data_IF_148295850956
#
_entry.id   IF_148295850956
#
_cell.length_a   1.000
_cell.length_b   1.000
_cell.length_c   1.000
_cell.angle_alpha   90.00
_cell.angle_beta   90.00
_cell.angle_gamma   90.00
#
_symmetry.space_group_name_H-M   'P 1'
#
loop_
_entity.id
_entity.type
_entity.pdbx_description
1 polymer ?
#
# COMPACT_ATOMS: atom_id res chain seq x y z
N UNK A 1 -9.50 18.06 -9.55
CA UNK A 1 -8.61 17.64 -10.20
C UNK A 1 -8.82 16.23 -10.33
N UNK A 2 -7.98 15.43 -11.54
CA UNK A 2 -7.38 14.37 -11.56
C UNK A 2 -6.92 13.73 -10.81
N UNK A 3 -7.67 12.56 -10.39
CA UNK A 3 -6.68 11.62 -9.68
C UNK A 3 -5.76 11.24 -10.03
N UNK A 4 -4.60 11.26 -9.27
CA UNK A 4 -3.06 11.11 -9.38
C UNK A 4 -3.10 9.41 -9.66
N UNK A 5 -1.78 9.06 -10.73
CA UNK A 5 -1.50 7.82 -10.80
C UNK A 5 -0.39 8.15 -10.78
N UNK A 6 0.70 7.13 -9.78
CA UNK A 6 1.62 6.14 -9.69
C UNK A 6 1.81 4.94 -10.55
N UNK A 7 3.00 5.07 -10.28
CA UNK A 7 3.52 2.92 -10.14
C UNK A 7 4.33 2.58 -9.08
N UNK A 8 4.32 1.70 -8.46
CA UNK A 8 5.35 1.06 -7.50
C UNK A 8 6.51 0.66 -8.23
N UNK A 9 7.36 0.24 -7.68
CA UNK A 9 8.98 -0.54 -8.15
C UNK A 9 8.87 -1.73 -8.17
N UNK A 10 7.67 -1.86 -6.84
CA UNK A 10 7.21 -3.55 -6.74
C UNK A 10 7.16 -4.16 -8.03
N UNK A 11 6.21 -3.40 -9.43
CA UNK A 11 5.70 -4.13 -9.94
C UNK A 11 6.64 -4.19 -11.00
N UNK A 12 7.91 -4.06 -11.21
CA UNK A 12 8.42 -4.38 -11.95
C UNK A 12 10.10 -5.24 -11.49
N UNK A 13 9.54 -5.60 -10.56
CA UNK A 13 10.88 -7.11 -9.18
C UNK A 13 10.93 -8.04 -10.50
N UNK A 14 10.20 -8.60 -10.97
CA UNK A 14 10.55 -9.81 -11.96
C UNK A 14 11.17 -9.45 -13.14
N UNK A 15 11.79 -8.60 -13.27
CA UNK A 15 12.26 -7.89 -14.48
C UNK A 15 13.49 -7.98 -14.63
N UNK A 16 14.46 -8.02 -13.24
CA UNK A 16 15.49 -8.59 -12.93
C UNK A 16 16.26 -7.21 -12.93
N UNK A 17 15.37 -5.89 -13.34
CA UNK A 17 15.99 -4.61 -13.46
C UNK A 17 16.78 -4.03 -11.91
N UNK A 18 17.66 -2.97 -12.04
CA UNK A 18 17.61 -2.28 -10.93
C UNK A 18 16.71 -1.32 -11.01
N UNK A 19 17.27 -0.36 -9.78
CA UNK A 19 16.07 0.61 -9.31
C UNK A 19 16.21 1.65 -10.45
N UNK A 20 17.51 1.94 -10.80
CA UNK A 20 17.20 3.29 -11.89
C UNK A 20 17.15 3.16 -13.42
N UNK A 21 17.16 1.57 -13.92
CA UNK A 21 16.19 1.21 -15.09
C UNK A 21 15.06 0.68 -14.73
N UNK A 22 14.54 0.41 -13.36
CA UNK A 22 13.07 0.46 -13.33
C UNK A 22 12.57 1.91 -13.17
N UNK A 23 13.15 2.96 -12.73
CA UNK A 23 12.46 3.75 -12.73
C UNK A 23 12.80 4.46 -14.50
N UNK A 24 13.66 4.29 -14.99
CA UNK A 24 13.75 4.50 -16.98
C UNK A 24 12.86 4.15 -17.29
N UNK A 25 12.32 3.08 -17.09
CA UNK A 25 11.48 1.96 -17.56
C UNK A 25 10.14 2.57 -17.27
N UNK A 26 9.65 3.64 -16.03
CA UNK A 26 8.83 4.01 -15.62
C UNK A 26 7.97 5.19 -16.45
N UNK A 27 9.65 6.08 -16.38
CA UNK A 27 8.92 7.43 -17.35
C UNK A 27 8.38 7.32 -18.83
N UNK A 28 8.71 5.82 -19.45
CA UNK A 28 7.87 5.87 -20.46
C UNK A 28 6.09 5.74 -20.73
N UNK A 29 5.68 5.86 -19.47
CA UNK A 29 4.63 5.70 -19.32
C UNK A 29 3.98 7.28 -18.71
N UNK A 30 2.64 7.53 -18.92
CA UNK A 30 2.25 9.31 -18.23
C UNK A 30 1.46 8.73 -17.21
N UNK A 31 2.64 8.78 -15.93
CA UNK A 31 2.23 8.23 -14.63
C UNK A 31 2.56 9.79 -13.66
N UNK A 32 1.77 9.92 -12.53
CA UNK A 32 2.17 10.95 -11.91
C UNK A 32 3.18 11.46 -10.80
N UNK A 33 3.77 9.78 -10.70
CA UNK A 33 5.09 9.68 -10.12
C UNK A 33 5.21 8.23 -10.12
N UNK A 34 6.19 8.37 -9.00
CA UNK A 34 6.71 6.51 -8.97
C UNK A 34 6.60 6.58 -6.99
N UNK A 35 6.42 5.49 -7.14
CA UNK A 35 6.63 4.95 -5.16
C UNK A 35 8.01 3.87 -6.03
N UNK A 36 8.65 4.64 -4.61
CA UNK A 36 10.10 3.76 -4.44
C UNK A 36 9.97 2.48 -3.43
N UNK A 37 9.89 1.75 -3.87
CA UNK A 37 9.79 0.73 -2.96
C UNK A 37 10.77 -0.15 -2.40
N UNK A 38 10.99 -0.66 -1.03
CA UNK A 38 12.07 -1.86 -1.06
C UNK A 38 11.42 -2.89 0.21
N UNK A 39 11.99 -4.14 -0.17
CA UNK A 39 11.90 -5.13 0.53
C UNK A 39 12.09 -5.54 1.63
N UNK A 40 14.00 -4.83 1.62
CA UNK A 40 14.35 -5.38 2.83
C UNK A 40 15.32 -3.96 3.07
N UNK A 41 16.13 -4.16 4.44
CA UNK A 41 17.14 -3.20 4.51
C UNK A 41 18.59 -2.88 3.98
N UNK A 42 18.73 -3.76 3.58
CA UNK A 42 19.35 -4.04 2.21
C UNK A 42 19.64 -3.42 0.62
N UNK A 43 18.49 -3.45 0.26
CA UNK A 43 17.93 -3.17 -0.88
C UNK A 43 18.10 -1.37 -0.55
N UNK A 44 17.62 -0.74 0.92
CA UNK A 44 17.35 0.38 1.25
C UNK A 44 18.71 1.41 1.73
N UNK A 45 19.68 -0.06 2.27
CA UNK A 45 21.38 0.70 2.50
C UNK A 45 21.96 0.89 1.22
N UNK A 46 22.00 -0.17 0.18
CA UNK A 46 22.60 0.05 -0.80
C UNK A 46 21.98 0.63 -2.08
N UNK A 47 21.12 0.93 -2.14
CA UNK A 47 20.38 1.98 -2.91
C UNK A 47 21.21 3.19 -3.27
N UNK A 48 21.75 3.37 -4.90
CA UNK A 48 22.64 4.34 -5.42
C UNK A 48 21.80 4.55 -6.91
N UNK A 49 20.90 5.81 -6.23
CA UNK A 49 20.25 6.46 -7.60
C UNK A 49 20.81 7.36 -8.53
N UNK A 50 21.09 7.59 -9.64
CA UNK A 50 21.79 8.04 -11.07
C UNK A 50 21.18 9.68 -10.72
N UNK A 51 22.15 10.22 -11.02
CA UNK A 51 21.72 11.58 -11.27
C UNK A 51 20.58 11.63 -12.19
N UNK A 52 20.82 11.02 -13.28
CA UNK A 52 19.43 10.93 -14.39
C UNK A 52 18.24 10.51 -13.89
N UNK A 53 18.15 9.50 -12.67
CA UNK A 53 16.90 8.50 -11.86
C UNK A 53 16.58 10.05 -11.07
N UNK A 54 17.55 10.87 -10.24
CA UNK A 54 17.68 11.81 -9.54
C UNK A 54 16.51 13.55 -9.79
N UNK A 55 16.92 13.68 -11.04
CA UNK A 55 16.61 14.38 -12.02
C UNK A 55 14.99 14.35 -12.45
N UNK A 56 14.79 13.07 -13.43
CA UNK A 56 13.52 12.51 -13.34
C UNK A 56 12.52 11.94 -12.37
N UNK A 57 13.04 11.64 -10.70
CA UNK A 57 12.24 11.76 -9.67
C UNK A 57 11.83 12.99 -9.43
N UNK A 58 12.60 13.99 -9.88
CA UNK A 58 12.13 15.23 -9.53
C UNK A 58 11.41 15.87 -10.14
N UNK A 59 10.88 15.70 -11.35
CA UNK A 59 10.04 16.02 -12.54
C UNK A 59 8.53 15.56 -11.94
N UNK A 60 8.43 14.47 -11.36
CA UNK A 60 7.38 14.13 -11.18
C UNK A 60 6.56 14.67 -10.13
N UNK A 61 5.35 14.87 -10.17
CA UNK A 61 4.52 15.59 -9.32
C UNK A 61 4.48 15.03 -7.95
N UNK A 62 4.16 13.98 -7.94
CA UNK A 62 4.02 12.84 -6.65
C UNK A 62 4.91 11.91 -6.69
N UNK A 63 6.17 11.30 -5.63
CA UNK A 63 6.69 10.58 -5.20
C UNK A 63 6.19 9.90 -3.68
N UNK A 64 6.34 8.95 -4.00
CA UNK A 64 6.10 8.13 -2.63
C UNK A 64 7.24 6.91 -2.33
N UNK A 65 7.64 6.27 -0.74
CA UNK A 65 8.53 5.85 -0.38
C UNK A 65 8.05 4.74 0.46
N UNK A 66 7.99 3.92 -0.18
CA UNK A 66 7.60 2.45 0.59
C UNK A 66 8.50 1.83 1.62
N UNK A 67 8.75 1.71 2.83
CA UNK A 67 10.29 1.65 3.15
C UNK A 67 9.78 0.05 3.57
N UNK A 68 11.04 -0.70 4.07
CA UNK A 68 11.60 -2.05 4.19
C UNK A 68 10.96 -2.36 5.24
N UNK A 69 9.76 -3.86 5.04
CA UNK A 69 9.46 -4.98 5.73
C UNK A 69 10.23 -5.61 5.95
N UNK A 70 11.03 -6.04 5.46
CA UNK A 70 11.63 -7.59 5.94
C UNK A 70 13.15 -7.24 6.66
N UNK A 71 13.68 -7.99 7.78
CA UNK A 71 14.91 -8.04 8.64
C UNK A 71 15.43 -6.67 8.99
N UNK A 72 14.04 -5.70 9.46
CA UNK A 72 14.64 -4.40 10.09
C UNK A 72 13.33 -4.10 10.97
N UNK A 73 13.84 -3.59 12.25
CA UNK A 73 12.95 -2.71 13.15
C UNK A 73 13.85 -1.23 13.34
N UNK A 74 13.23 -0.25 13.49
CA UNK A 74 13.20 0.86 13.22
C UNK A 74 13.61 1.33 14.79
N UNK A 75 14.49 1.77 14.97
CA UNK A 75 14.93 3.00 16.05
C UNK A 75 15.26 4.06 16.13
N UNK A 76 15.72 5.28 16.74
CA UNK A 76 16.01 6.37 17.05
C UNK A 76 17.14 6.53 16.41
N UNK A 77 18.10 5.54 17.08
CA UNK A 77 20.02 5.69 16.21
C UNK A 77 19.95 4.88 15.37
N UNK A 78 18.91 4.13 14.31
CA UNK A 78 19.43 3.61 13.13
C UNK A 78 20.30 4.45 11.69
N UNK A 79 21.32 4.04 11.64
CA UNK A 79 21.75 4.02 10.61
C UNK A 79 20.87 4.60 9.18
N UNK A 80 20.06 3.62 8.92
CA UNK A 80 19.11 3.54 7.96
C UNK A 80 18.13 4.48 8.53
N UNK A 81 17.56 5.22 9.68
CA UNK A 81 16.81 6.40 9.36
C UNK A 81 17.46 7.81 8.65
N UNK A 82 18.46 7.76 8.99
CA UNK A 82 19.29 8.97 8.09
C UNK A 82 19.10 8.61 6.33
N UNK A 83 19.26 7.76 6.03
CA UNK A 83 19.45 7.00 4.50
C UNK A 83 17.65 7.02 4.42
N UNK A 84 16.84 7.05 5.03
CA UNK A 84 15.54 6.96 4.78
C UNK A 84 15.19 8.73 4.53
N UNK A 85 15.55 9.60 5.68
CA UNK A 85 15.34 11.09 5.45
C UNK A 85 16.26 11.70 4.37
N UNK A 86 17.13 10.74 3.80
CA UNK A 86 17.95 11.41 2.74
C UNK A 86 17.18 11.49 1.59
N UNK A 87 16.72 9.88 1.19
CA UNK A 87 16.34 9.36 0.09
C UNK A 87 14.83 10.54 0.22
N UNK A 88 14.13 10.35 1.05
CA UNK A 88 12.85 11.23 0.89
C UNK A 88 12.89 12.64 0.49
N UNK A 89 13.62 13.35 1.16
CA UNK A 89 14.17 14.93 0.61
C UNK A 89 14.45 15.09 -0.66
N UNK A 90 15.71 13.94 -1.49
CA UNK A 90 16.20 14.07 -2.66
C UNK A 90 15.09 13.88 -3.61
N UNK A 91 13.75 12.82 -2.99
CA UNK A 91 13.09 12.26 -4.53
C UNK A 91 11.73 13.43 -4.43
N UNK A 92 11.90 14.16 -3.30
CA UNK A 92 10.62 15.33 -3.04
C UNK A 92 9.05 14.24 -2.60
N UNK A 93 9.77 13.03 -1.77
CA UNK A 93 8.31 12.62 -1.47
C UNK A 93 7.43 13.22 -0.97
N UNK A 94 6.04 12.50 -0.99
CA UNK A 94 5.27 13.43 0.03
C UNK A 94 4.52 12.31 0.92
N UNK A 95 5.15 11.62 0.89
CA UNK A 95 5.19 10.49 2.41
C UNK A 95 5.59 9.70 2.24
N UNK A 96 5.82 8.57 3.53
CA UNK A 96 6.47 7.42 3.52
C UNK A 96 5.56 6.13 3.92
N UNK A 97 5.12 5.00 3.46
CA UNK A 97 4.31 4.29 3.69
C UNK A 97 5.43 3.02 5.06
N UNK A 98 4.76 2.05 5.35
CA UNK A 98 5.44 1.84 6.94
C UNK A 98 4.16 0.62 7.04
N UNK A 99 4.63 -0.72 7.38
CA UNK A 99 3.62 -1.94 7.56
C UNK A 99 3.60 -0.81 9.40
N UNK A 100 2.29 -1.89 9.88
CA UNK A 100 2.18 -1.64 11.47
C UNK A 100 3.27 -2.72 12.35
N UNK A 101 3.46 -3.39 11.91
CA UNK A 101 4.22 -4.43 12.37
C UNK A 101 5.68 -4.34 12.57
N UNK A 102 6.44 -3.34 11.91
CA UNK A 102 7.62 -3.27 11.85
C UNK A 102 8.13 -1.99 12.31
N UNK A 103 6.86 -1.09 13.09
CA UNK A 103 7.36 0.45 13.92
C UNK A 103 6.37 0.14 15.01
N UNK A 104 7.35 0.45 16.13
CA UNK A 104 6.51 0.86 17.44
C UNK A 104 6.24 2.24 17.67
N UNK A 105 7.52 3.15 17.58
CA UNK A 105 7.90 4.41 17.75
C UNK A 105 7.64 5.47 16.48
N UNK A 106 6.68 6.24 16.08
CA UNK A 106 6.74 6.53 14.68
C UNK A 106 7.02 8.34 14.85
N UNK A 107 7.29 8.94 16.09
CA UNK A 107 8.21 10.12 16.27
C UNK A 107 9.72 9.76 15.72
N UNK A 108 9.99 9.11 15.56
CA UNK A 108 11.39 8.36 15.00
C UNK A 108 11.62 9.23 13.45
N UNK A 109 10.15 9.46 12.83
CA UNK A 109 10.34 9.76 11.26
C UNK A 109 9.68 11.20 11.60
N UNK A 110 10.17 11.80 12.72
CA UNK A 110 10.02 13.24 12.44
C UNK A 110 10.37 13.89 11.60
N UNK A 111 9.72 14.91 10.95
CA UNK A 111 9.68 15.77 9.75
C UNK A 111 10.08 15.06 8.60
N UNK A 112 8.48 13.89 8.36
CA UNK A 112 7.93 13.16 7.35
C UNK A 112 6.89 13.29 7.34
N UNK A 113 6.17 13.31 6.24
CA UNK A 113 4.57 12.53 6.23
C UNK A 113 4.61 11.15 6.41
N UNK A 114 3.59 10.52 7.43
CA UNK A 114 3.98 9.16 7.68
C UNK A 114 2.05 8.70 7.45
N UNK A 115 2.27 7.71 6.95
CA UNK A 115 1.26 6.24 6.22
C UNK A 115 1.22 5.31 6.54
N UNK A 116 0.40 4.83 7.33
CA UNK A 116 0.35 3.21 7.72
C UNK A 116 -0.38 2.84 6.30
N UNK A 117 0.37 1.38 5.94
CA UNK A 117 -0.66 0.13 4.91
C UNK A 117 -1.11 -0.53 6.33
N UNK A 118 -2.27 -0.76 5.60
CA UNK A 118 -3.30 -2.08 6.27
C UNK A 118 -2.78 -3.30 5.44
N UNK A 119 -2.49 -4.46 6.51
CA UNK A 119 -1.71 -5.53 6.10
C UNK A 119 -2.95 -6.86 6.39
N UNK A 120 -2.87 -7.27 5.06
CA UNK A 120 -3.87 -8.39 4.90
C UNK A 120 -4.04 -9.64 6.29
N UNK A 121 -5.41 -9.13 6.71
CA UNK A 121 -5.81 -9.79 8.11
C UNK A 121 -5.17 -12.10 7.92
N UNK A 122 -5.00 -12.35 8.64
CA UNK A 122 -5.54 -14.03 8.81
C UNK A 122 -6.79 -14.13 9.32
N UNK A 123 -7.55 -15.44 8.71
CA UNK A 123 -8.71 -15.66 9.22
C UNK A 123 -8.72 -15.07 10.36
N UNK A 124 -7.97 -15.40 11.43
CA UNK A 124 -8.25 -14.96 12.94
C UNK A 124 -8.05 -13.95 13.31
N UNK A 125 -7.60 -13.48 12.38
CA UNK A 125 -7.76 -11.99 13.03
C UNK A 125 -8.86 -11.23 12.52
N UNK A 126 -9.28 -11.63 11.21
CA UNK A 126 -10.81 -10.71 10.97
C UNK A 126 -11.65 -11.75 12.03
N UNK A 127 -11.63 -12.05 13.03
CA UNK A 127 -12.85 -12.83 13.94
C UNK A 127 -12.47 -12.09 15.19
N UNK A 128 -11.04 -11.51 15.41
CA UNK A 128 -11.40 -10.18 16.31
C UNK A 128 -11.27 -9.10 15.92
N UNK A 129 -11.08 -8.82 14.43
CA UNK A 129 -11.81 -7.37 14.43
C UNK A 129 -13.59 -7.12 14.14
N UNK A 130 -14.10 -8.75 13.91
CA UNK A 130 -15.66 -8.45 14.15
C UNK A 130 -15.92 -9.37 15.89
N UNK A 131 -14.44 -8.95 16.47
CA UNK A 131 -14.94 -9.81 18.25
C UNK A 131 -16.31 -8.84 19.28
N UNK A 132 -16.92 -7.86 19.01
CA UNK A 132 -17.98 -7.27 19.16
C UNK A 132 -19.11 -8.14 18.56
N UNK A 133 -18.75 -8.46 17.20
CA UNK A 133 -19.70 -8.57 16.12
C UNK A 133 -20.06 -9.84 16.75
N UNK A 134 -19.00 -10.51 16.72
CA UNK A 134 -18.86 -12.10 17.23
C UNK A 134 -19.14 -12.96 18.71
N UNK A 135 -18.97 -11.62 19.28
CA UNK A 135 -19.87 -12.11 20.91
C UNK A 135 -21.60 -11.76 20.79
N UNK A 136 -22.00 -10.44 19.90
CA UNK A 136 -23.02 -10.39 19.93
C UNK A 136 -23.58 -11.63 19.51
N UNK A 137 -23.10 -12.34 18.11
CA UNK A 137 -23.68 -13.21 17.70
C UNK A 137 -23.67 -14.93 18.66
N UNK A 138 -22.25 -14.52 19.47
CA UNK A 138 -21.98 -15.88 20.31
C UNK A 138 -23.33 -15.81 21.40
N UNK A 139 -23.59 -15.01 22.35
CA UNK A 139 -24.62 -14.40 22.87
C UNK A 139 -26.16 -14.44 22.98
N UNK A 140 -26.52 -14.42 21.08
CA UNK A 140 -27.20 -14.85 20.56
C UNK A 140 -27.74 -16.26 19.85
N UNK A 141 -26.39 -16.80 20.23
CA UNK A 141 -27.18 -18.16 20.00
C UNK A 141 -27.07 -18.34 18.58
N UNK A 142 -25.90 -17.60 17.67
CA UNK A 142 -26.15 -18.02 16.30
C UNK A 142 -24.91 -18.60 15.62
N UNK A 143 -23.68 -18.36 16.87
CA UNK A 143 -22.80 -19.07 16.59
C UNK A 143 -21.97 -20.07 17.44
N UNK A 144 -21.28 -20.95 17.70
CA UNK A 144 -20.97 -21.73 18.91
C UNK A 144 -19.44 -22.10 18.29
N UNK A 145 -18.95 -21.15 19.35
CA UNK A 145 -17.26 -21.36 19.18
C UNK A 145 -16.40 -22.33 19.63
N UNK A 146 -16.29 -23.58 19.87
CA UNK A 146 -15.61 -24.62 20.42
C UNK A 146 -14.30 -24.70 19.58
N UNK A 147 -13.14 -23.95 20.12
CA UNK A 147 -11.69 -24.29 20.12
C UNK A 147 -11.06 -22.99 20.37
N UNK A 148 -9.82 -23.47 20.63
CA UNK A 148 -8.87 -22.72 21.66
C UNK A 148 -8.24 -21.87 20.00
N UNK A 149 -8.06 -20.04 20.59
CA UNK A 149 -7.61 -18.98 19.86
C UNK A 149 -6.53 -18.91 20.54
N UNK A 150 -5.40 -19.20 19.93
CA UNK A 150 -3.90 -19.15 20.64
C UNK A 150 -3.45 -17.16 20.47
N UNK A 151 -3.47 -16.64 21.08
CA UNK A 151 -3.26 -15.13 21.12
C UNK A 151 -2.19 -14.74 19.64
N UNK A 152 -2.27 -14.68 18.81
CA UNK A 152 -1.20 -13.97 17.99
C UNK A 152 -1.41 -12.54 17.85
N UNK A 153 -0.69 -11.73 17.87
CA UNK A 153 -0.68 -10.02 18.06
C UNK A 153 -1.50 -9.82 16.89
N UNK A 154 -2.69 -9.05 17.09
CA UNK A 154 -3.52 -8.88 15.41
C UNK A 154 -2.85 -7.47 15.04
N UNK A 155 -2.39 -7.34 14.10
CA UNK A 155 -1.46 -6.47 13.38
C UNK A 155 -2.75 -4.96 12.97
N UNK A 156 -3.68 -5.83 12.88
CA UNK A 156 -5.04 -4.91 12.47
C UNK A 156 -5.95 -4.04 13.44
N UNK A 157 -5.43 -4.94 14.65
CA UNK A 157 -5.57 -4.29 16.18
C UNK A 157 -4.77 -2.74 16.27
N UNK A 158 -3.41 -3.38 15.92
CA UNK A 158 -2.24 -2.35 16.33
C UNK A 158 -2.39 -1.19 15.00
N UNK A 159 -2.79 -1.53 14.04
CA UNK A 159 -3.30 -0.27 12.93
C UNK A 159 -4.43 0.20 13.62
N UNK A 160 -5.70 0.01 13.96
CA UNK A 160 -6.66 0.72 14.34
C UNK A 160 -6.28 1.78 15.61
N UNK A 161 -5.56 0.95 16.58
CA UNK A 161 -5.00 1.68 17.85
C UNK A 161 -4.21 3.28 17.41
N UNK A 162 -2.98 2.98 16.50
CA UNK A 162 -2.07 3.71 15.89
C UNK A 162 -2.64 4.44 15.37
N UNK A 163 -3.41 4.53 14.68
CA UNK A 163 -4.83 5.49 13.67
C UNK A 163 -5.48 6.11 14.95
N UNK A 164 -5.94 5.60 15.75
CA UNK A 164 -6.80 6.14 16.87
C UNK A 164 -6.48 7.26 17.97
N UNK A 165 -5.28 6.47 18.29
CA UNK A 165 -4.19 6.96 19.19
C UNK A 165 -3.33 8.37 18.47
N UNK A 166 -2.92 8.42 17.52
CA UNK A 166 -2.08 9.22 16.97
C UNK A 166 -2.66 9.89 15.42
N UNK A 167 -3.39 10.98 15.73
CA UNK A 167 -4.26 11.61 14.43
C UNK A 167 -3.24 12.33 13.47
N UNK A 168 -1.80 12.50 13.61
CA UNK A 168 -1.11 13.14 12.29
C UNK A 168 -0.85 11.76 11.59
N UNK A 169 -0.84 10.56 11.78
CA UNK A 169 -1.06 9.45 10.94
C UNK A 169 -2.13 9.10 9.96
N UNK A 170 -1.85 9.13 8.61
CA UNK A 170 -2.42 8.59 7.98
C UNK A 170 -2.52 7.36 7.30
N UNK A 171 -3.59 7.00 6.55
CA UNK A 171 -4.13 5.19 5.81
C UNK A 171 -2.98 5.47 4.46
N UNK A 172 -2.57 4.53 4.16
CA UNK A 172 -2.72 4.11 3.02
C UNK A 172 -3.11 3.17 2.76
N UNK A 173 -4.56 2.48 1.87
CA UNK A 173 -5.36 2.09 1.99
C UNK A 173 -4.74 0.86 0.80
N UNK A 174 -4.80 -0.07 0.84
CA UNK A 174 -4.35 -1.69 0.20
C UNK A 174 -5.29 -2.31 -0.13
N UNK A 175 -5.81 -2.27 -1.57
CA UNK A 175 -7.40 -2.90 -2.18
C UNK A 175 -7.03 -4.29 -2.18
N UNK A 176 -5.92 -5.21 -2.43
CA UNK A 176 -5.55 -6.92 -2.27
C UNK A 176 -5.78 -7.20 -0.78
N UNK A 177 -4.63 -6.38 -0.12
CA UNK A 177 -5.27 -6.88 1.44
C UNK A 177 -6.13 -6.86 2.00
N UNK A 178 -7.11 -6.41 2.12
CA UNK A 178 -8.59 -6.04 2.59
C UNK A 178 -9.33 -6.64 1.69
N UNK A 179 -9.18 -7.30 -0.07
CA UNK A 179 -10.53 -7.87 -0.68
C UNK A 179 -9.99 -9.89 -0.09
N UNK A 180 -8.67 -9.58 0.37
CA UNK A 180 -7.95 -11.32 0.24
C UNK A 180 -8.84 -11.53 1.40
N UNK A 181 -10.01 -11.44 2.67
CA UNK A 181 -10.86 -11.74 2.99
C UNK A 181 -12.14 -11.69 2.57
N UNK A 182 -12.45 -10.72 2.22
CA UNK A 182 -14.23 -9.83 1.86
C UNK A 182 -14.05 -8.61 1.05
N UNK A 183 -14.73 -8.93 -0.42
CA UNK A 183 -15.01 -7.57 -0.69
C UNK A 183 -15.67 -6.63 -0.13
N UNK A 184 -16.38 -6.86 1.07
CA UNK A 184 -16.84 -5.69 1.53
C UNK A 184 -16.41 -4.67 2.60
N UNK A 185 -14.63 -5.66 3.34
CA UNK A 185 -14.10 -4.52 4.14
C UNK A 185 -13.92 -3.19 3.65
N UNK A 186 -13.95 -2.99 2.26
CA UNK A 186 -13.30 -1.86 1.38
C UNK A 186 -13.57 -0.74 2.03
N UNK A 187 -15.15 -0.79 2.16
CA UNK A 187 -16.33 0.37 2.34
C UNK A 187 -16.14 0.43 3.92
N UNK A 188 -15.74 -0.78 4.71
CA UNK A 188 -15.93 -0.45 5.62
C UNK A 188 -14.32 0.65 6.26
N UNK A 189 -12.81 0.22 5.56
CA UNK A 189 -12.22 0.89 6.08
C UNK A 189 -12.34 2.54 5.83
N UNK A 190 -13.21 2.87 4.56
CA UNK A 190 -13.40 4.25 3.97
C UNK A 190 -14.38 4.63 5.02
N UNK A 191 -15.33 3.94 5.53
CA UNK A 191 -16.53 4.65 6.22
C UNK A 191 -15.87 5.08 7.80
N UNK A 192 -14.49 4.29 8.23
CA UNK A 192 -14.07 4.49 9.17
C UNK A 192 -12.44 5.64 8.98
N UNK A 193 -12.11 5.90 8.10
CA UNK A 193 -10.44 6.30 7.79
C UNK A 193 -10.67 7.30 6.63
N UNK A 194 -11.95 7.62 6.66
CA UNK A 194 -12.25 8.34 4.64
C UNK A 194 -11.01 9.48 4.77
N UNK A 195 -11.46 10.82 5.72
CA UNK A 195 -10.78 11.98 6.08
C UNK A 195 -9.10 11.62 6.23
N UNK A 196 -8.71 10.32 6.38
CA UNK A 196 -7.26 9.52 7.00
C UNK A 196 -6.74 8.99 5.53
N UNK A 197 -7.10 8.71 4.88
CA UNK A 197 -6.48 7.88 3.43
C UNK A 197 -5.67 9.14 2.90
N UNK A 198 -4.54 9.05 2.50
CA UNK A 198 -3.44 9.72 1.79
C UNK A 198 -3.28 9.12 0.53
N UNK A 199 -3.72 8.23 0.17
CA UNK A 199 -3.06 7.18 -0.81
C UNK A 199 -3.73 5.67 -0.96
N UNK A 200 -3.80 5.10 -2.26
CA UNK A 200 -4.37 3.67 -2.34
C UNK A 200 -3.19 3.00 -3.23
N UNK A 201 -2.88 1.61 -2.75
CA UNK A 201 -2.08 0.68 -3.28
C UNK A 201 -3.30 0.18 -4.04
N UNK A 202 -3.15 0.24 -5.12
CA UNK A 202 -4.05 -0.31 -5.93
C UNK A 202 -3.75 -1.41 -6.63
N UNK A 203 -4.18 -2.49 -6.73
CA UNK A 203 -4.66 -4.12 -7.28
C UNK A 203 -5.79 -4.85 -6.76
N UNK A 204 -5.87 -6.12 -8.18
CA UNK A 204 -6.45 -6.70 -7.29
C UNK A 204 -6.21 -8.43 -7.00
N UNK A 205 -7.00 -9.08 -5.84
CA UNK A 205 -6.57 -10.04 -5.81
C UNK A 205 -7.56 -11.53 -6.49
N UNK A 206 -6.50 -12.25 -6.85
CA UNK A 206 -6.84 -13.68 -7.26
C UNK A 206 -6.28 -15.10 -6.25
N UNK A 207 -7.21 -16.28 -5.79
CA UNK A 207 -6.48 -17.67 -5.81
C UNK A 207 -5.29 -17.11 -4.57
N UNK A 208 -5.39 -16.60 -3.75
CA UNK A 208 -4.50 -16.78 -2.26
C UNK A 208 -2.43 -16.56 -2.41
N UNK A 209 -2.56 -15.03 -2.97
CA UNK A 209 -1.64 -14.07 -2.70
C UNK A 209 -0.92 -13.08 -3.99
N UNK A 210 -1.67 -13.04 -5.39
CA UNK A 210 -0.75 -12.50 -6.40
C UNK A 210 -1.87 -10.75 -6.26
N UNK A 211 -0.91 -9.94 -6.43
CA UNK A 211 -1.35 -8.11 -6.63
C UNK A 211 -1.87 -8.81 -8.75
N UNK A 212 -2.83 -8.23 -9.14
CA UNK A 212 -3.41 -8.64 -10.30
C UNK A 212 -3.76 -7.38 -10.86
N UNK A 213 -3.92 -7.33 -12.05
CA UNK A 213 -4.05 -6.59 -13.59
C UNK A 213 -5.70 -6.21 -13.30
N UNK A 214 -6.12 -4.73 -13.03
CA UNK A 214 -7.03 -4.47 -12.70
C UNK A 214 -8.16 -5.07 -14.64
N UNK A 215 -7.56 -4.70 -15.54
CA UNK A 215 -8.06 -5.01 -16.85
C UNK A 215 -8.09 -6.12 -17.22
N UNK A 216 -7.72 -7.60 -16.12
CA UNK A 216 -7.68 -8.63 -16.41
C UNK A 216 -8.68 -9.41 -15.24
N UNK A 217 -9.61 -9.04 -14.48
CA UNK A 217 -10.26 -9.13 -13.25
C UNK A 217 -11.57 -9.12 -13.74
N UNK A 218 -11.93 -10.18 -12.84
CA UNK A 218 -13.66 -9.97 -13.24
C UNK A 218 -14.57 -8.57 -12.85
N UNK A 219 -15.46 -8.14 -13.85
CA UNK A 219 -16.05 -7.20 -13.45
C UNK A 219 -17.42 -6.31 -11.82
N UNK A 220 -17.10 -8.41 -11.90
CA UNK A 220 -17.85 -8.16 -9.73
C UNK A 220 -17.21 -7.52 -9.19
N UNK A 221 -15.60 -8.29 -9.31
CA UNK A 221 -14.74 -7.62 -8.12
C UNK A 221 -14.54 -6.42 -8.00
N UNK A 222 -14.49 -5.48 -9.93
CA UNK A 222 -14.01 -4.17 -9.63
C UNK A 222 -15.07 -3.46 -9.29
N UNK A 223 -16.73 -3.86 -9.45
CA UNK A 223 -17.60 -2.67 -8.38
C UNK A 223 -17.59 -2.80 -7.34
N UNK A 224 -16.74 -3.79 -6.57
CA UNK A 224 -16.07 -3.64 -5.33
C UNK A 224 -15.32 -2.42 -4.90
N UNK A 225 -14.74 -1.98 -6.30
CA UNK A 225 -13.62 -1.15 -6.19
C UNK A 225 -13.79 0.36 -6.09
N UNK A 226 -15.31 0.52 -6.84
CA UNK A 226 -15.73 1.65 -7.27
C UNK A 226 -16.01 2.84 -6.66
N UNK A 227 -16.23 2.29 -5.40
CA UNK A 227 -16.53 3.18 -4.12
C UNK A 227 -15.15 4.38 -3.95
N UNK A 228 -14.02 3.43 -4.03
CA UNK A 228 -12.68 4.30 -3.92
C UNK A 228 -12.09 5.23 -4.65
N UNK A 229 -12.98 5.39 -6.00
CA UNK A 229 -13.15 6.78 -6.98
C UNK A 229 -13.29 7.90 -6.50
N UNK A 230 -14.35 7.66 -5.43
CA UNK A 230 -14.97 9.24 -3.83
C UNK A 230 -13.72 9.43 -3.52
N UNK A 231 -12.63 9.17 -3.12
CA UNK A 231 -12.10 9.39 -2.02
C UNK A 231 -10.88 10.68 -3.12
N UNK A 232 -10.33 10.34 -4.47
CA UNK A 232 -9.90 11.30 -5.25
C UNK A 232 -8.48 11.51 -5.07
N UNK A 233 -7.93 10.46 -4.19
CA UNK A 233 -6.49 10.56 -3.55
C UNK A 233 -5.30 10.06 -4.61
N UNK A 234 -4.43 9.85 -4.67
CA UNK A 234 -3.53 9.22 -5.19
C UNK A 234 -3.98 7.92 -5.37
N UNK A 235 -3.68 7.04 -6.78
CA UNK A 235 -3.56 5.74 -6.41
C UNK A 235 -2.21 5.32 -7.12
N UNK A 236 -1.63 3.83 -6.46
CA UNK A 236 -0.18 3.80 -6.59
C UNK A 236 -0.42 2.18 -7.24
N UNK A 237 -0.12 1.82 -7.99
CA UNK A 237 -0.28 0.73 -8.63
C UNK A 237 0.85 -0.33 -8.50
N UNK A 238 0.06 -1.59 -7.49
CA UNK A 238 1.38 -2.00 -6.74
C UNK A 238 0.86 -3.60 -7.68
N UNK A 239 1.43 -3.52 -8.65
CA UNK A 239 0.72 -5.35 -9.65
C UNK A 239 1.56 -5.15 -10.26
N UNK A 240 1.52 -6.70 -10.26
CA UNK A 240 2.96 -8.27 -10.67
C UNK A 240 2.63 -7.90 -12.45
N UNK A 241 3.91 -7.37 -12.91
CA UNK A 241 3.84 -7.18 -14.21
C UNK A 241 4.55 -8.35 -14.83
N UNK A 242 4.58 -9.47 -15.42
CA UNK A 242 5.18 -10.51 -15.70
C UNK A 242 6.65 -9.89 -17.27
N UNK A 243 7.28 -10.13 -17.18
CA UNK A 243 8.60 -10.54 -17.38
C UNK A 243 8.49 -9.32 -18.62
N UNK A 244 9.23 -8.17 -18.92
CA UNK A 244 9.39 -6.97 -19.76
C UNK A 244 7.78 -7.28 -20.68
N UNK A 245 6.52 -7.30 -20.31
CA UNK A 245 5.14 -6.38 -20.77
C UNK A 245 5.03 -5.65 -20.67
N UNK A 246 5.47 -4.29 -20.89
CA UNK A 246 5.19 -2.89 -21.46
C UNK A 246 3.88 -2.48 -21.59
N UNK A 247 3.62 -3.47 -22.54
CA UNK A 247 2.16 -3.09 -23.41
C UNK A 247 0.78 -3.78 -22.26
N UNK A 248 1.04 -4.44 -20.91
CA UNK A 248 0.39 -4.82 -20.47
C UNK A 248 -0.08 -3.22 -19.50
N UNK A 249 1.30 -2.84 -19.11
CA UNK A 249 1.58 -1.66 -18.47
C UNK A 249 0.57 -0.54 -18.90
N UNK A 250 0.98 -0.35 -20.60
CA UNK A 250 -0.31 0.53 -21.32
C UNK A 250 -1.49 0.59 -21.45
N UNK A 251 -2.01 -1.02 -21.33
CA UNK A 251 -3.63 -1.53 -21.11
C UNK A 251 -4.40 -1.25 -19.98
N UNK A 252 -3.00 -1.38 -19.14
CA UNK A 252 -3.95 -1.10 -17.85
C UNK A 252 -3.78 0.56 -17.16
N UNK A 253 -3.21 0.79 -17.55
CA UNK A 253 -3.10 2.76 -17.56
C UNK A 253 -4.21 2.99 -18.16
N UNK A 254 -4.50 2.48 -19.42
CA UNK A 254 -5.59 2.96 -20.48
C UNK A 254 -6.68 2.90 -19.64
N UNK A 255 -6.78 1.52 -18.78
CA UNK A 255 -8.06 0.87 -18.53
C UNK A 255 -8.16 1.47 -17.29
N UNK A 256 -7.61 1.81 -16.23
CA UNK A 256 -7.59 2.66 -15.23
C UNK A 256 -8.39 4.21 -15.29
N UNK A 257 -7.55 4.55 -16.28
CA UNK A 257 -7.92 6.05 -16.44
C UNK A 257 -9.30 5.82 -17.28
N UNK A 258 -9.96 4.99 -17.84
CA UNK A 258 -11.65 4.96 -18.38
C UNK A 258 -12.47 4.58 -17.47
N UNK A 259 -12.06 3.32 -16.54
CA UNK A 259 -12.71 3.32 -15.40
C UNK A 259 -12.73 4.10 -14.17
N UNK A 260 -12.05 5.43 -13.73
CA UNK A 260 -12.05 6.35 -13.30
C UNK A 260 -13.19 7.36 -13.69
N UNK A 261 -13.18 7.15 -15.08
CA UNK A 261 -14.13 8.55 -15.90
C UNK A 261 -15.43 7.88 -15.69
N UNK A 262 -16.02 6.50 -15.45
CA UNK A 262 -17.36 5.96 -15.64
C UNK A 262 -17.92 6.60 -14.21
N UNK A 263 -18.72 7.36 -14.44
CA UNK A 263 -19.34 7.66 -13.40
C UNK A 263 -20.80 6.49 -13.36
#
# INVERSE_FOLDING_TARGET
MSQKILISTTSLRNWNLNINEQISVLTNFNIDGIELNFHSKEELRNLTLSQESLRTLKRFSFNTLHLPFRNITYAKKNVILKRIKDIYRKINAKFIVVHPNITHDYSIFEGMNITIENYGLTRKQFLLFHFQEIINMVSKGILNINKEFSLVPDQNIKLHKDLMENKSLKLVLDTSHTMSFNNMEIKKYIDIYRERIAGIHLSTFNNYKNHNLLHKTDKSILKHLDIIKELRVPLILEEKFNHMQKDNIKKELSFIRTWLNKT
#
